data_IF_457501284059
#
_entry.id   IF_457501284059
#
_cell.length_a   1.000
_cell.length_b   1.000
_cell.length_c   1.000
_cell.angle_alpha   90.00
_cell.angle_beta   90.00
_cell.angle_gamma   90.00
#
_symmetry.space_group_name_H-M   'P 1'
#
loop_
_entity.id
_entity.type
_entity.pdbx_description
1 polymer ?
#
# COMPACT_ATOMS: atom_id res chain seq x y z
N UNK A 1 -10.37 -18.90 13.16
CA UNK A 1 -11.48 -17.67 13.59
C UNK A 1 -12.54 -17.59 12.59
N UNK A 2 -13.45 -17.51 13.59
CA UNK A 2 -14.53 -17.16 12.74
C UNK A 2 -15.13 -16.71 11.77
N UNK A 3 -15.12 -17.26 10.47
CA UNK A 3 -15.92 -16.77 9.13
C UNK A 3 -17.17 -16.55 8.91
N UNK A 4 -17.87 -16.09 10.11
CA UNK A 4 -19.20 -16.01 10.18
C UNK A 4 -19.76 -14.44 10.61
N UNK A 5 -18.58 -13.63 11.01
CA UNK A 5 -18.63 -11.72 11.68
C UNK A 5 -18.38 -11.12 10.21
N UNK A 6 -17.51 -11.94 8.70
CA UNK A 6 -17.64 -11.26 8.34
C UNK A 6 -18.21 -10.26 6.91
N UNK A 7 -19.47 -11.32 6.86
CA UNK A 7 -20.32 -11.30 5.95
C UNK A 7 -21.20 -9.90 5.55
N UNK A 8 -21.32 -8.77 6.73
CA UNK A 8 -21.76 -8.21 7.03
C UNK A 8 -21.20 -6.89 8.23
N UNK A 9 -20.04 -6.87 7.29
CA UNK A 9 -19.36 -5.26 7.67
C UNK A 9 -19.40 -4.16 6.86
N UNK A 10 -19.74 -3.28 7.30
CA UNK A 10 -20.11 -2.04 7.21
C UNK A 10 -18.81 -1.47 6.72
N UNK A 11 -18.39 -0.56 5.81
CA UNK A 11 -17.27 0.67 5.81
C UNK A 11 -16.55 1.54 7.12
N UNK A 12 -17.44 1.85 7.60
CA UNK A 12 -16.93 2.29 9.39
C UNK A 12 -16.53 1.06 9.75
N UNK A 13 -16.70 0.16 10.26
CA UNK A 13 -16.43 -1.11 10.78
C UNK A 13 -14.94 -1.57 10.03
N UNK A 14 -14.73 -1.50 9.06
CA UNK A 14 -13.31 -1.87 8.36
C UNK A 14 -12.36 -0.52 8.57
N UNK A 15 -13.09 0.53 8.75
CA UNK A 15 -12.27 1.57 8.70
C UNK A 15 -11.65 1.79 10.40
N UNK A 16 -12.39 1.68 11.19
CA UNK A 16 -11.97 1.44 12.48
C UNK A 16 -11.02 0.04 12.88
N UNK A 17 -11.06 -1.13 12.33
CA UNK A 17 -10.11 -2.11 12.16
C UNK A 17 -8.93 -1.37 11.37
N UNK A 18 -8.88 -1.10 10.53
CA UNK A 18 -7.40 -0.49 9.30
C UNK A 18 -6.92 0.83 10.72
N UNK A 19 -7.69 1.61 11.23
CA UNK A 19 -7.18 2.29 12.40
C UNK A 19 -6.91 1.96 13.30
N UNK A 20 -7.08 0.69 14.03
CA UNK A 20 -6.86 0.30 15.44
C UNK A 20 -5.85 -0.77 15.63
N UNK A 21 -5.99 -1.90 14.72
CA UNK A 21 -5.15 -3.29 14.31
C UNK A 21 -3.93 -2.77 14.27
N UNK A 22 -2.94 -4.15 14.56
CA UNK A 22 -1.54 -3.63 14.89
C UNK A 22 -0.98 -4.44 13.40
N UNK A 23 -0.51 -3.35 12.90
CA UNK A 23 0.67 -3.64 11.40
C UNK A 23 1.39 -5.23 11.44
N UNK A 24 1.10 -5.17 10.85
CA UNK A 24 2.35 -6.99 10.48
C UNK A 24 3.27 -6.29 9.07
N UNK A 25 4.57 -7.06 9.16
CA UNK A 25 5.35 -7.07 7.75
C UNK A 25 4.63 -7.60 6.76
N UNK A 26 4.44 -6.56 5.41
CA UNK A 26 4.02 -7.14 4.18
C UNK A 26 4.19 -8.51 3.86
N UNK A 27 5.31 -9.27 4.07
CA UNK A 27 5.73 -10.48 4.01
C UNK A 27 4.40 -11.39 4.99
N UNK A 28 3.98 -11.13 5.67
CA UNK A 28 3.21 -11.91 6.21
C UNK A 28 1.49 -11.61 5.93
N UNK A 29 1.16 -11.03 4.84
CA UNK A 29 0.22 -10.72 3.93
C UNK A 29 -0.85 -12.34 3.74
N UNK A 30 -1.77 -12.64 4.01
CA UNK A 30 -2.03 -13.97 3.38
C UNK A 30 -2.04 -14.32 1.84
N UNK A 31 -1.88 -15.62 1.28
CA UNK A 31 -1.84 -15.74 -0.24
C UNK A 31 -3.37 -16.53 -0.26
N UNK A 32 -4.20 -16.49 -0.08
CA UNK A 32 -5.22 -17.02 -0.30
C UNK A 32 -6.30 -16.42 0.32
N UNK A 33 -6.36 -14.83 0.82
CA UNK A 33 -7.27 -14.03 0.95
C UNK A 33 -7.25 -13.23 0.33
N UNK A 34 -8.80 -12.27 0.48
CA UNK A 34 -8.89 -10.93 -0.61
C UNK A 34 -9.94 -9.95 0.26
N UNK A 35 -9.46 -8.74 -0.02
CA UNK A 35 -10.34 -7.67 0.88
C UNK A 35 -9.86 -6.54 0.87
N UNK A 36 -10.13 -5.74 1.34
CA UNK A 36 -9.54 -3.96 2.05
C UNK A 36 -8.13 -4.49 3.00
N UNK A 37 -7.45 -3.67 2.81
CA UNK A 37 -5.89 -3.39 3.29
C UNK A 37 -5.45 -1.97 3.79
N UNK A 38 -4.48 -1.53 4.45
CA UNK A 38 -3.72 -0.56 4.77
C UNK A 38 -2.56 -0.49 4.66
N UNK A 39 -1.78 0.41 4.30
CA UNK A 39 -0.23 0.50 4.54
C UNK A 39 0.21 1.53 5.01
N UNK A 40 1.06 0.88 5.83
CA UNK A 40 1.57 1.68 7.32
C UNK A 40 3.11 2.42 6.92
N UNK A 41 3.41 3.53 7.19
CA UNK A 41 4.66 3.90 7.15
C UNK A 41 5.64 3.57 7.73
N UNK A 42 7.21 3.92 7.57
CA UNK A 42 7.89 3.64 8.47
C UNK A 42 7.93 4.65 9.84
N UNK A 43 6.98 5.46 10.14
CA UNK A 43 6.61 5.99 11.25
C UNK A 43 5.67 5.25 12.22
N UNK A 44 5.09 4.21 11.27
CA UNK A 44 3.69 3.85 12.13
C UNK A 44 2.30 4.58 12.26
N UNK A 45 2.43 5.57 10.74
CA UNK A 45 1.05 6.07 10.17
C UNK A 45 0.77 4.86 8.97
N UNK A 46 -1.04 5.03 9.32
CA UNK A 46 -1.84 4.48 8.01
C UNK A 46 -1.62 5.77 7.03
N UNK A 47 -1.01 5.48 6.04
CA UNK A 47 -1.02 6.39 4.57
C UNK A 47 -1.74 6.06 3.46
N UNK A 48 -2.33 4.76 3.08
CA UNK A 48 -3.00 4.49 2.28
C UNK A 48 -3.63 3.09 2.92
N UNK A 49 -5.14 3.32 2.06
CA UNK A 49 -5.65 2.34 1.91
C UNK A 49 -5.97 1.83 0.68
N UNK A 50 -6.44 0.53 0.16
CA UNK A 50 -6.75 -0.13 -1.06
C UNK A 50 -7.30 -1.38 -0.73
N UNK A 51 -7.64 -2.07 -1.75
CA UNK A 51 -8.21 -3.26 -2.44
C UNK A 51 -7.79 -4.87 -3.42
N UNK A 52 -7.92 -5.73 -2.77
CA UNK A 52 -7.87 -6.54 -3.67
C UNK A 52 -8.88 -7.02 -4.79
N UNK A 53 -9.71 -5.84 -5.34
CA UNK A 53 -10.83 -5.94 -6.23
C UNK A 53 -11.05 -6.84 -7.76
N UNK A 54 -9.72 -7.18 -8.07
CA UNK A 54 -9.16 -7.84 -8.84
C UNK A 54 -9.52 -9.78 -8.24
N UNK A 55 -10.44 -10.35 -8.85
CA UNK A 55 -10.87 -11.90 -8.67
C UNK A 55 -9.75 -12.65 -8.41
N UNK A 56 -8.32 -12.24 -9.05
CA UNK A 56 -6.87 -13.50 -8.90
C UNK A 56 -6.03 -12.52 -8.10
N UNK A 57 -6.75 -11.44 -7.35
CA UNK A 57 -5.69 -10.84 -6.56
C UNK A 57 -5.59 -11.15 -5.18
N UNK A 58 -4.61 -11.84 -4.22
CA UNK A 58 -4.64 -12.21 -2.85
C UNK A 58 -3.94 -10.58 -2.38
N UNK A 59 -4.12 -10.92 -0.73
CA UNK A 59 -3.39 -9.73 -0.08
C UNK A 59 -2.01 -10.06 -0.06
N UNK A 60 -1.20 -10.90 -0.39
CA UNK A 60 0.20 -11.08 -0.91
C UNK A 60 0.87 -10.39 -1.87
N UNK A 61 -0.06 -10.78 -3.01
CA UNK A 61 0.33 -10.48 -4.17
C UNK A 61 0.08 -8.76 -3.78
N UNK A 62 -0.39 -8.57 -4.01
CA UNK A 62 -1.07 -6.53 -3.88
C UNK A 62 -0.21 -5.91 -3.02
N UNK A 63 -0.36 -6.76 -1.53
CA UNK A 63 0.82 -5.50 -0.38
C UNK A 63 2.39 -5.45 -0.95
N UNK A 64 2.84 -7.15 -0.80
CA UNK A 64 4.04 -7.34 -0.92
C UNK A 64 4.73 -7.58 -2.13
N UNK A 65 4.05 -7.86 -3.16
CA UNK A 65 4.44 -8.29 -4.33
C UNK A 65 4.38 -6.86 -5.23
N UNK A 66 3.32 -6.27 -5.25
CA UNK A 66 3.23 -5.16 -5.75
C UNK A 66 3.46 -3.83 -5.24
N UNK A 67 2.77 -3.15 -4.22
CA UNK A 67 3.59 -2.43 -3.91
C UNK A 67 4.34 -1.87 -2.79
N UNK A 68 5.06 -2.89 -2.49
CA UNK A 68 6.81 -3.51 -2.63
C UNK A 68 7.61 -3.16 -3.33
N UNK A 69 7.37 -3.42 -4.50
CA UNK A 69 7.82 -3.61 -6.00
C UNK A 69 7.84 -3.42 -6.77
N UNK A 70 6.43 -2.11 -7.02
CA UNK A 70 5.67 -1.60 -8.20
C UNK A 70 6.94 -0.99 -9.11
N UNK A 71 6.78 -0.37 -9.72
CA UNK A 71 7.30 -0.15 -11.09
C UNK A 71 7.25 1.53 -10.96
N UNK A 72 8.30 2.84 -11.15
CA UNK A 72 8.35 3.92 -10.67
C UNK A 72 6.94 4.70 -11.58
N UNK A 73 6.96 4.10 -12.67
CA UNK A 73 5.96 4.76 -13.82
C UNK A 73 4.93 4.41 -13.79
N UNK A 74 4.17 3.96 -12.76
CA UNK A 74 2.67 3.52 -12.60
C UNK A 74 2.69 3.09 -11.02
N UNK A 75 1.26 4.25 -11.42
CA UNK A 75 0.13 3.92 -10.25
C UNK A 75 0.66 3.35 -8.84
N UNK A 76 2.12 3.06 -8.29
CA UNK A 76 2.31 2.49 -6.87
C UNK A 76 2.19 3.48 -5.81
N UNK A 77 2.12 4.93 -5.71
CA UNK A 77 2.72 5.97 -4.94
C UNK A 77 2.78 6.19 -3.38
N UNK A 78 2.42 4.80 -2.53
CA UNK A 78 3.39 4.40 -1.46
C UNK A 78 4.40 4.08 -1.94
N UNK A 79 5.21 3.31 -2.52
CA UNK A 79 6.36 2.70 -3.01
C UNK A 79 7.12 4.29 -3.64
N UNK A 80 6.65 5.09 -4.17
CA UNK A 80 7.24 5.88 -4.81
C UNK A 80 8.07 7.36 -3.59
N UNK A 81 6.72 6.71 -2.93
CA UNK A 81 7.38 7.88 -1.18
C UNK A 81 8.90 7.46 -0.84
N UNK A 82 9.52 5.99 -1.02
CA UNK A 82 10.70 5.93 -0.80
C UNK A 82 11.33 5.31 -1.87
N UNK A 83 10.74 5.97 -3.30
CA UNK A 83 12.05 6.20 -3.81
C UNK A 83 13.23 7.25 -3.68
N UNK A 84 13.93 7.01 -4.05
CA UNK A 84 15.35 8.10 -3.37
C UNK A 84 15.45 9.10 -4.26
N UNK A 85 14.32 9.93 -4.34
CA UNK A 85 14.28 11.42 -4.50
C UNK A 85 14.94 11.19 -5.89
N UNK A 86 15.38 12.69 -6.22
CA UNK A 86 16.57 12.61 -7.47
C UNK A 86 17.00 11.95 -8.31
N UNK A 87 16.90 10.56 -7.92
CA UNK A 87 17.81 9.59 -8.39
C UNK A 87 17.14 8.71 -9.19
N UNK A 88 16.10 8.81 -9.40
CA UNK A 88 14.94 8.83 -10.11
C UNK A 88 15.69 8.68 -11.59
N UNK A 89 14.95 7.57 -12.68
CA UNK A 89 15.80 7.98 -14.21
C UNK A 89 14.44 7.14 -14.66
N UNK A 90 14.42 7.33 -16.16
CA UNK A 90 13.64 6.79 -17.00
C UNK A 90 14.10 5.55 -17.24
N UNK A 91 12.62 4.83 -16.87
CA UNK A 91 12.94 3.01 -17.19
C UNK A 91 13.72 2.72 -18.68
N UNK A 92 13.37 3.49 -19.69
CA UNK A 92 14.01 3.44 -20.27
C UNK A 92 15.02 4.08 -21.26
N UNK A 93 15.97 4.57 -20.11
CA UNK A 93 17.68 5.43 -20.50
C UNK A 93 18.22 3.92 -20.29
N UNK A 94 19.26 3.81 -20.79
CA UNK A 94 20.09 2.56 -20.96
C UNK A 94 21.38 3.35 -20.01
N UNK A 95 21.25 4.37 -20.31
CA UNK A 95 22.33 5.75 -19.29
C UNK A 95 21.91 5.16 -17.74
N UNK A 96 20.71 4.81 -17.23
CA UNK A 96 20.39 5.22 -16.16
C UNK A 96 19.98 3.60 -15.67
N UNK A 97 19.51 2.45 -16.08
CA UNK A 97 18.77 1.71 -15.82
C UNK A 97 19.74 1.09 -15.08
N UNK A 98 21.02 0.85 -14.70
CA UNK A 98 21.47 0.51 -13.71
C UNK A 98 21.01 0.80 -12.06
N UNK A 99 21.44 1.94 -11.82
CA UNK A 99 20.82 3.11 -10.77
C UNK A 99 19.87 2.79 -10.52
N UNK A 100 18.75 3.07 -11.22
CA UNK A 100 17.16 2.83 -11.65
C UNK A 100 16.98 1.20 -10.57
N UNK A 101 17.86 0.27 -11.16
CA UNK A 101 17.70 -0.91 -10.16
C UNK A 101 18.12 -0.91 -9.05
N UNK A 102 19.32 -0.57 -8.37
CA UNK A 102 19.85 -0.16 -7.28
C UNK A 102 19.19 0.48 -6.25
N UNK A 103 18.54 1.90 -7.01
CA UNK A 103 17.72 2.40 -6.51
C UNK A 103 16.55 1.36 -6.07
N UNK A 104 15.65 0.98 -6.69
CA UNK A 104 14.61 -0.53 -6.99
C UNK A 104 14.92 -0.91 -5.42
N UNK A 105 16.01 -1.94 -5.45
CA UNK A 105 16.68 -3.04 -4.91
C UNK A 105 16.57 -2.38 -3.15
N UNK A 106 16.79 -1.34 -3.51
CA UNK A 106 17.29 -0.51 -1.82
C UNK A 106 15.66 -0.26 -1.25
N UNK A 107 14.98 0.76 -1.97
CA UNK A 107 13.73 0.64 -1.95
C UNK A 107 12.45 -0.62 -1.62
N UNK A 108 12.99 -1.82 -2.15
CA UNK A 108 12.44 -2.95 -1.92
C UNK A 108 12.24 -3.37 -0.54
N UNK A 109 13.81 -3.60 0.12
CA UNK A 109 14.09 -3.58 1.26
C UNK A 109 13.55 -2.79 2.24
N UNK A 110 13.90 -1.54 1.84
CA UNK A 110 13.63 -0.75 3.03
C UNK A 110 11.71 -1.00 3.87
N UNK A 111 10.92 -1.01 2.56
CA UNK A 111 9.98 -1.11 2.58
C UNK A 111 9.72 -2.54 3.33
N UNK A 112 10.07 -3.81 2.87
CA UNK A 112 10.28 -4.78 3.44
C UNK A 112 10.75 -5.07 5.10
N UNK A 113 11.15 -4.39 5.80
CA UNK A 113 11.80 -4.26 7.10
C UNK A 113 10.90 -3.11 7.67
N UNK A 114 10.71 -1.89 7.42
CA UNK A 114 10.71 -0.87 7.84
C UNK A 114 9.16 -0.75 8.27
N UNK A 115 8.31 -0.64 7.34
CA UNK A 115 7.32 -0.52 6.70
C UNK A 115 6.32 -1.47 7.16
N UNK A 116 4.80 -1.48 7.21
CA UNK A 116 3.91 -2.60 7.27
C UNK A 116 2.64 -2.41 6.55
N UNK A 117 1.62 -3.38 7.05
CA UNK A 117 0.31 -4.04 6.77
C UNK A 117 -0.62 -4.26 7.49
N UNK A 118 -1.90 -3.72 7.27
CA UNK A 118 -2.99 -4.42 7.49
C UNK A 118 -3.91 -4.65 6.99
N UNK A 119 -4.27 -5.55 7.39
CA UNK A 119 -5.68 -6.57 6.00
C UNK A 119 -6.63 -7.05 6.76
N UNK A 120 -8.09 -6.95 6.13
CA UNK A 120 -8.97 -7.50 6.74
C UNK A 120 -9.75 -8.22 5.23
N UNK A 121 -9.89 -9.27 5.70
CA UNK A 121 -10.34 -10.58 4.77
C UNK A 121 -12.05 -10.31 4.62
N UNK A 122 -12.16 -10.46 3.36
CA UNK A 122 -13.52 -10.00 2.74
C UNK A 122 -13.88 -11.50 2.48
N UNK A 123 -15.24 -11.69 2.39
CA UNK A 123 -16.04 -13.02 1.35
C UNK A 123 -16.13 -12.04 -0.42
N UNK A 124 -15.99 -13.40 -0.94
CA UNK A 124 -15.56 -12.81 -2.86
C UNK A 124 -17.52 -12.76 -2.87
N UNK A 125 -18.45 -12.75 -2.01
CA UNK A 125 -19.39 -12.35 -2.00
C UNK A 125 -19.65 -11.26 -2.27
N UNK A 126 -18.74 -10.21 -1.42
CA UNK A 126 -18.76 -8.91 -1.53
C UNK A 126 -18.15 -7.79 -2.15
N UNK A 127 -19.36 -7.03 -2.77
CA UNK A 127 -18.71 -6.05 -3.57
C UNK A 127 -17.08 -5.05 -2.99
N UNK A 128 -16.40 -5.61 -2.60
CA UNK A 128 -15.06 -5.44 -2.51
C UNK A 128 -14.25 -3.79 -2.80
N UNK A 129 -14.75 -3.59 -4.00
CA UNK A 129 -14.63 -2.02 -4.76
C UNK A 129 -15.27 -0.97 -4.03
N UNK A 130 -16.30 -1.54 -4.05
CA UNK A 130 -17.56 -0.65 -3.50
C UNK A 130 -17.20 -0.06 -2.17
N UNK A 131 -17.17 -1.42 -0.98
CA UNK A 131 -16.21 -1.34 0.10
C UNK A 131 -15.19 -0.46 0.11
N UNK A 132 -14.50 -0.74 -0.94
CA UNK A 132 -12.79 0.38 -0.66
C UNK A 132 -13.32 1.78 -0.99
N UNK A 133 -14.49 2.02 -1.93
CA UNK A 133 -14.84 3.57 -1.81
C UNK A 133 -14.93 4.46 -0.59
N UNK A 134 -15.87 3.35 -0.05
CA UNK A 134 -17.24 4.15 0.59
C UNK A 134 -15.52 4.33 2.17
N UNK A 135 -14.85 2.84 2.22
CA UNK A 135 -13.85 2.96 3.66
C UNK A 135 -13.30 4.64 3.04
N UNK A 136 -12.70 4.81 1.95
CA UNK A 136 -11.57 5.75 1.37
C UNK A 136 -12.44 7.10 2.10
N UNK A 137 -13.29 7.15 1.73
CA UNK A 137 -15.25 8.75 1.74
C UNK A 137 -14.77 8.33 3.12
N UNK A 138 -14.58 7.74 4.04
CA UNK A 138 -15.32 8.18 5.61
C UNK A 138 -13.62 8.21 6.40
N UNK A 139 -12.92 8.26 5.53
CA UNK A 139 -11.40 7.81 6.68
C UNK A 139 -10.38 8.85 6.48
N UNK A 140 -9.51 9.40 7.69
CA UNK A 140 -8.81 10.41 7.85
C UNK A 140 -8.08 11.07 6.56
N UNK A 141 -8.16 12.33 6.66
CA UNK A 141 -7.26 12.32 5.27
C UNK A 141 -5.84 12.13 5.15
N UNK A 142 -5.09 11.96 6.95
CA UNK A 142 -3.79 11.18 6.89
C UNK A 142 -3.69 9.77 6.59
N UNK A 143 -4.52 9.09 6.54
CA UNK A 143 -4.89 8.03 6.66
C UNK A 143 -5.12 7.61 5.29
N UNK A 144 -5.16 8.18 4.04
CA UNK A 144 -5.17 8.30 2.96
C UNK A 144 -4.55 8.86 1.67
N UNK A 145 -3.62 9.84 2.84
CA UNK A 145 -2.31 10.73 2.01
C UNK A 145 -1.41 10.14 1.09
N UNK A 146 -1.36 8.83 0.85
CA UNK A 146 -0.45 8.47 -0.49
C UNK A 146 -1.86 7.94 -0.95
N UNK A 147 -2.94 7.80 -1.19
CA UNK A 147 -4.11 7.56 -2.31
C UNK A 147 -4.36 8.60 -3.11
N UNK A 148 -2.91 8.89 -3.93
CA UNK A 148 -2.80 9.44 -5.40
C UNK A 148 -2.92 9.09 -6.35
N UNK A 149 -3.33 9.53 -7.45
CA UNK A 149 -2.36 8.73 -9.06
C UNK A 149 -1.52 9.10 -9.39
N UNK A 150 -0.82 8.30 -10.35
CA UNK A 150 0.43 8.53 -10.98
C UNK A 150 1.00 10.02 -11.61
N UNK A 151 -0.49 10.78 -12.06
CA UNK A 151 -0.09 11.89 -12.81
C UNK A 151 -0.67 12.71 -11.75
N UNK A 152 -0.56 12.55 -10.49
CA UNK A 152 -0.69 13.82 -9.13
C UNK A 152 0.49 14.41 -9.00
N UNK A 153 1.01 15.77 -9.11
CA UNK A 153 2.03 16.40 -8.69
C UNK A 153 2.33 15.89 -7.41
N UNK A 154 4.21 15.42 -7.20
CA UNK A 154 4.93 14.98 -6.15
C UNK A 154 5.23 16.15 -5.11
N UNK A 155 5.01 16.27 -3.98
CA UNK A 155 5.81 17.07 -3.32
C UNK A 155 6.65 16.04 -2.60
N UNK A 156 7.96 16.57 -2.84
CA UNK A 156 8.84 15.69 -1.92
C UNK A 156 8.79 16.16 -0.50
N UNK A 157 8.27 14.61 0.17
CA UNK A 157 8.53 14.72 1.48
C UNK A 157 9.37 15.11 2.07
N UNK A 158 9.75 16.57 2.89
CA UNK A 158 10.55 16.72 3.51
C UNK A 158 10.98 15.94 4.43
N UNK A 159 10.25 15.83 5.52
CA UNK A 159 10.95 14.28 6.70
C UNK A 159 11.81 13.27 6.33
N UNK A 160 11.89 12.82 5.09
CA UNK A 160 13.22 11.57 4.27
C UNK A 160 14.15 12.36 4.08
N UNK A 161 14.04 13.81 4.50
CA UNK A 161 15.79 14.08 4.18
C UNK A 161 16.97 14.56 5.87
N UNK A 162 15.69 14.48 6.64
CA UNK A 162 16.20 14.27 7.60
C UNK A 162 16.48 13.32 8.87
N UNK A 163 16.01 12.11 8.35
CA UNK A 163 16.23 11.01 8.67
C UNK A 163 17.27 10.10 8.23
N UNK A 164 18.15 10.36 7.63
CA UNK A 164 19.75 9.97 7.22
C UNK A 164 20.62 10.54 8.16
#
# INVERSE_FOLDING_TARGET
MNTRYQANMSASDILSYLLGATPERTARAPKDQRGIYGLVDHHGALRYIGSTSSTTQTFYERIHQRHRTGSENSSHYFSRMYTTGRMWRMRNDPATAKDGSIAKALRNEFISEYCRAIWMPLPDSCDIAGLERDVIALAPAEAISWNRRATDIYDEPEELVDAI
#
